data_IF_504016008075
#
_entry.id   IF_504016008075
#
_cell.length_a   1.000
_cell.length_b   1.000
_cell.length_c   1.000
_cell.angle_alpha   90.00
_cell.angle_beta   90.00
_cell.angle_gamma   90.00
#
_symmetry.space_group_name_H-M   'P 1'
#
loop_
_entity.id
_entity.type
_entity.pdbx_description
1 polymer ?
#
# COMPACT_ATOMS: atom_id res chain seq x y z
N UNK A 1 -68.66 58.79 -13.64
CA UNK A 1 -68.20 59.47 -12.74
C UNK A 1 -67.73 58.72 -11.46
N UNK A 2 -66.70 58.18 -11.47
CA UNK A 2 -65.61 57.87 -10.42
C UNK A 2 -66.49 56.81 -9.64
N UNK A 3 -65.73 55.68 -10.16
CA UNK A 3 -65.52 54.23 -8.92
C UNK A 3 -65.34 52.72 -10.31
N UNK A 4 -64.00 52.62 -10.77
CA UNK A 4 -64.14 50.92 -10.95
C UNK A 4 -62.34 51.37 -11.87
N UNK A 5 -61.32 52.01 -11.37
CA UNK A 5 -59.97 52.40 -12.03
C UNK A 5 -58.96 52.09 -11.30
N UNK A 6 -59.14 51.82 -9.94
CA UNK A 6 -58.27 51.82 -8.85
C UNK A 6 -58.05 49.95 -7.98
N UNK A 7 -58.11 49.12 -8.96
CA UNK A 7 -57.99 48.02 -8.28
C UNK A 7 -57.36 46.69 -9.17
N UNK A 8 -56.64 47.13 -9.97
CA UNK A 8 -56.05 46.09 -11.14
C UNK A 8 -54.74 46.85 -11.67
N UNK A 9 -53.84 47.21 -10.62
CA UNK A 9 -52.47 47.80 -10.85
C UNK A 9 -51.95 47.64 -9.67
N UNK A 10 -52.29 46.85 -8.51
CA UNK A 10 -51.10 46.08 -7.97
C UNK A 10 -51.06 44.44 -7.76
N UNK A 11 -51.95 44.01 -8.21
CA UNK A 11 -51.73 42.35 -9.08
C UNK A 11 -51.00 41.59 -9.98
N UNK A 12 -50.65 42.99 -10.55
CA UNK A 12 -49.47 42.91 -11.79
C UNK A 12 -47.99 43.02 -11.29
N UNK A 13 -47.72 43.65 -10.38
CA UNK A 13 -46.65 44.08 -9.48
C UNK A 13 -45.95 43.27 -8.74
N UNK A 14 -46.96 42.01 -8.31
CA UNK A 14 -46.55 40.76 -7.33
C UNK A 14 -46.21 39.70 -8.53
N UNK A 15 -46.92 39.42 -9.92
CA UNK A 15 -46.56 38.46 -10.50
C UNK A 15 -45.40 38.51 -11.40
N UNK A 16 -45.06 39.43 -11.44
CA UNK A 16 -43.38 39.97 -12.19
C UNK A 16 -42.60 39.90 -11.54
N UNK A 17 -42.66 39.76 -9.75
CA UNK A 17 -41.85 39.07 -9.19
C UNK A 17 -41.85 38.00 -9.36
N UNK A 18 -42.23 36.95 -9.94
CA UNK A 18 -42.18 35.38 -9.83
C UNK A 18 -42.07 34.97 -11.17
N UNK A 19 -40.18 35.92 -12.03
CA UNK A 19 -40.31 35.30 -13.17
C UNK A 19 -38.36 35.06 -13.33
N UNK A 20 -37.95 35.18 -12.11
CA UNK A 20 -36.57 34.97 -12.13
C UNK A 20 -36.03 33.90 -11.39
N UNK A 21 -36.37 32.30 -12.26
CA UNK A 21 -35.53 31.50 -11.66
C UNK A 21 -34.47 31.37 -12.04
N UNK A 22 -33.55 32.50 -11.12
CA UNK A 22 -32.17 31.46 -10.63
C UNK A 22 -33.15 30.28 -9.56
N UNK A 23 -32.70 29.39 -10.23
CA UNK A 23 -32.20 28.39 -9.59
C UNK A 23 -31.38 28.11 -8.10
N UNK A 24 -31.34 28.79 -7.03
CA UNK A 24 -30.47 28.99 -6.23
C UNK A 24 -29.89 27.48 -5.81
N UNK A 25 -28.51 27.77 -6.33
CA UNK A 25 -27.62 26.74 -6.07
C UNK A 25 -27.11 26.67 -4.74
N UNK A 26 -27.97 25.41 -4.63
CA UNK A 26 -27.94 25.32 -2.63
C UNK A 26 -26.49 25.53 -2.36
N UNK A 27 -26.51 26.35 -1.02
CA UNK A 27 -25.56 27.07 -0.58
C UNK A 27 -24.78 26.12 0.17
N UNK A 28 -24.09 25.58 -0.57
CA UNK A 28 -22.78 24.52 -0.62
C UNK A 28 -21.46 25.36 -0.69
N UNK A 29 -22.03 26.65 -1.56
CA UNK A 29 -20.94 27.50 -2.08
C UNK A 29 -20.06 28.26 -1.15
N UNK A 30 -18.99 27.89 -0.37
CA UNK A 30 -17.80 28.49 0.44
C UNK A 30 -17.69 27.62 2.06
N UNK A 31 -18.11 26.48 1.89
CA UNK A 31 -16.83 25.90 2.61
C UNK A 31 -15.54 26.34 2.30
N UNK A 32 -14.55 26.89 2.28
CA UNK A 32 -13.82 27.97 2.19
C UNK A 32 -12.26 26.33 2.05
N UNK A 33 -12.33 26.63 0.35
CA UNK A 33 -10.95 25.48 0.15
C UNK A 33 -9.46 25.04 1.28
N UNK A 34 -9.56 24.02 1.48
CA UNK A 34 -8.19 23.77 2.64
C UNK A 34 -7.23 23.41 1.82
N UNK A 35 -6.10 23.85 2.25
CA UNK A 35 -4.57 23.05 1.74
C UNK A 35 -3.93 22.50 3.24
N UNK A 36 -3.45 21.36 2.76
CA UNK A 36 -2.96 20.77 3.97
C UNK A 36 -1.53 20.48 3.74
N UNK A 37 -0.86 21.12 4.68
CA UNK A 37 0.84 21.40 4.57
C UNK A 37 1.21 19.83 4.59
N UNK A 38 0.72 18.99 5.87
CA UNK A 38 1.60 17.67 5.95
C UNK A 38 1.83 16.93 4.50
N UNK A 39 0.85 17.31 3.40
CA UNK A 39 0.80 16.54 1.90
C UNK A 39 1.32 17.26 1.02
N UNK A 40 0.85 18.54 1.32
CA UNK A 40 0.93 19.66 0.29
C UNK A 40 -0.18 19.87 -0.64
N UNK A 41 -1.04 18.82 -0.23
CA UNK A 41 -2.34 19.40 -1.77
C UNK A 41 -3.29 20.08 -1.02
N UNK A 42 -4.58 20.16 -1.64
CA UNK A 42 -5.49 21.19 -1.54
C UNK A 42 -7.13 20.03 -1.69
N UNK A 43 -7.79 20.60 -0.78
CA UNK A 43 -9.41 19.88 -0.87
C UNK A 43 -10.16 20.95 -0.90
N UNK A 44 -11.18 21.36 -1.74
CA UNK A 44 -12.07 21.78 -2.67
C UNK A 44 -13.53 21.54 -2.48
N UNK A 45 -14.37 22.34 -2.74
CA UNK A 45 -15.64 21.66 -2.74
C UNK A 45 -16.37 21.29 -4.24
N UNK A 46 -15.69 21.62 -4.95
CA UNK A 46 -15.89 21.83 -6.63
C UNK A 46 -16.76 20.42 -7.33
N UNK A 47 -16.02 19.42 -6.18
CA UNK A 47 -17.32 17.96 -6.48
C UNK A 47 -17.70 17.38 -5.46
N UNK A 48 -17.58 18.49 -4.56
CA UNK A 48 -18.59 18.02 -2.99
C UNK A 48 -17.41 16.90 -2.15
N UNK A 49 -16.44 17.18 -2.39
CA UNK A 49 -14.92 16.27 -1.45
C UNK A 49 -14.56 16.48 -0.33
N UNK A 50 -14.70 17.95 -0.10
CA UNK A 50 -14.48 18.64 1.15
C UNK A 50 -15.71 18.50 1.92
N UNK A 51 -16.97 18.73 1.82
CA UNK A 51 -18.21 18.20 2.23
C UNK A 51 -18.33 16.91 2.71
N UNK A 52 -18.10 15.84 1.90
CA UNK A 52 -17.59 14.17 2.29
C UNK A 52 -16.76 14.64 3.19
N UNK A 53 -15.44 14.90 3.49
CA UNK A 53 -14.44 14.74 4.18
C UNK A 53 -14.71 14.94 5.56
N UNK A 54 -15.29 16.21 5.80
CA UNK A 54 -15.83 16.96 6.93
C UNK A 54 -16.96 15.69 7.48
N UNK A 55 -17.95 15.04 6.98
CA UNK A 55 -18.99 14.50 7.77
C UNK A 55 -19.02 13.57 7.51
N UNK A 56 -17.44 12.82 7.56
CA UNK A 56 -17.02 11.36 7.60
C UNK A 56 -15.56 11.35 8.44
N UNK A 57 -15.39 11.98 9.31
CA UNK A 57 -14.45 12.00 10.24
C UNK A 57 -12.94 11.88 9.06
N UNK A 58 -13.02 12.76 8.43
CA UNK A 58 -12.28 12.58 7.11
C UNK A 58 -10.61 12.44 7.62
N UNK A 59 -9.67 13.22 8.46
CA UNK A 59 -8.59 12.85 8.64
C UNK A 59 -8.36 11.57 9.50
N UNK A 60 -9.67 11.06 10.30
CA UNK A 60 -9.11 9.43 10.52
C UNK A 60 -9.36 8.12 9.55
N UNK A 61 -10.58 8.86 8.22
CA UNK A 61 -11.12 7.16 7.99
C UNK A 61 -10.51 7.90 6.45
N UNK A 62 -10.07 9.10 6.07
CA UNK A 62 -9.54 9.04 4.78
C UNK A 62 -8.01 9.56 4.52
N UNK A 63 -7.66 10.32 6.21
CA UNK A 63 -6.55 11.31 6.05
C UNK A 63 -6.41 12.32 4.86
N UNK A 64 -5.63 13.16 4.40
CA UNK A 64 -5.14 14.08 4.18
C UNK A 64 -5.21 13.65 2.28
N UNK A 65 -5.64 14.35 1.47
CA UNK A 65 -5.33 14.08 0.04
C UNK A 65 -3.95 14.60 -0.47
N UNK A 66 -3.27 13.24 -1.24
CA UNK A 66 -2.20 12.98 -1.66
C UNK A 66 -1.97 13.47 -3.18
N UNK A 67 -2.86 13.40 -4.02
CA UNK A 67 -3.51 14.19 -5.38
C UNK A 67 -4.06 15.51 -5.22
N UNK A 68 -4.22 16.18 -6.11
CA UNK A 68 -4.96 17.21 -6.53
C UNK A 68 -6.16 16.53 -7.50
N UNK A 69 -7.32 17.11 -8.00
CA UNK A 69 -8.24 16.38 -8.81
C UNK A 69 -8.40 15.81 -9.68
N UNK A 70 -8.61 14.73 -10.04
CA UNK A 70 -7.93 14.11 -11.51
C UNK A 70 -9.13 13.76 -12.15
N UNK A 71 -9.51 13.51 -13.20
CA UNK A 71 -10.54 12.83 -13.90
C UNK A 71 -10.16 11.91 -14.61
N UNK A 72 -10.79 10.81 -14.31
CA UNK A 72 -10.55 9.21 -14.14
C UNK A 72 -11.77 9.01 -15.36
N UNK A 73 -10.99 8.24 -16.64
CA UNK A 73 -11.95 7.90 -17.69
C UNK A 73 -13.25 6.61 -16.99
N UNK A 74 -13.91 6.34 -17.17
CA UNK A 74 -15.38 5.53 -16.55
C UNK A 74 -15.33 6.09 -15.12
N UNK A 75 -14.90 6.92 -14.67
CA UNK A 75 -15.19 6.73 -12.89
C UNK A 75 -15.96 8.36 -12.96
N UNK A 76 -15.17 9.39 -13.44
CA UNK A 76 -15.49 10.94 -13.65
C UNK A 76 -14.30 11.72 -12.09
N UNK A 77 -14.89 12.64 -12.24
CA UNK A 77 -13.74 13.67 -10.98
C UNK A 77 -13.56 12.60 -9.70
N UNK A 78 -12.25 12.73 -9.62
CA UNK A 78 -11.51 11.52 -8.79
C UNK A 78 -10.76 12.74 -7.78
N UNK A 79 -10.36 11.93 -6.32
CA UNK A 79 -9.08 12.52 -6.01
C UNK A 79 -9.11 11.43 -4.43
N UNK A 80 -7.45 11.71 -4.84
CA UNK A 80 -6.72 10.12 -3.67
C UNK A 80 -6.44 11.13 -2.30
N UNK A 81 -6.52 10.27 -1.68
CA UNK A 81 -5.85 10.61 0.03
C UNK A 81 -5.04 9.72 0.47
N UNK A 82 -4.40 9.63 1.61
CA UNK A 82 -3.68 8.69 2.23
C UNK A 82 -4.18 7.35 2.34
N UNK A 83 -5.46 7.28 2.62
CA UNK A 83 -6.17 6.30 3.35
C UNK A 83 -7.16 5.56 2.34
N UNK A 84 -7.94 6.19 1.45
CA UNK A 84 -8.89 6.23 0.48
C UNK A 84 -8.85 6.97 -0.70
N UNK A 85 -9.78 6.72 -1.36
CA UNK A 85 -10.52 7.81 -3.04
C UNK A 85 -11.22 8.53 -2.63
N UNK A 86 -12.06 9.61 -2.55
CA UNK A 86 -13.17 10.13 -3.00
C UNK A 86 -13.52 9.88 -4.74
N UNK A 87 -14.83 10.13 -5.23
CA UNK A 87 -14.57 9.83 -6.64
C UNK A 87 -16.41 10.39 -6.30
N UNK A 88 -16.87 11.22 -7.75
CA UNK A 88 -18.39 11.85 -7.80
C UNK A 88 -18.57 10.84 -9.12
N UNK A 89 -19.72 10.16 -8.89
CA UNK A 89 -20.27 9.35 -9.90
C UNK A 89 -21.86 9.58 -9.68
N UNK A 90 -22.44 8.72 -11.19
CA UNK A 90 -23.58 8.98 -11.27
C UNK A 90 -24.36 7.79 -10.60
N UNK A 91 -25.31 8.04 -9.55
CA UNK A 91 -26.06 7.29 -9.31
C UNK A 91 -27.21 6.57 -10.03
N UNK A 92 -27.83 5.59 -10.09
CA UNK A 92 -28.55 4.93 -10.71
C UNK A 92 -30.01 5.35 -11.33
N UNK A 93 -30.33 6.44 -10.38
CA UNK A 93 -31.15 7.33 -10.89
C UNK A 93 -30.47 8.79 -11.74
N UNK A 94 -28.96 8.85 -12.02
CA UNK A 94 -28.76 9.57 -12.51
C UNK A 94 -28.09 10.76 -11.51
N UNK A 95 -28.66 10.88 -10.70
CA UNK A 95 -28.07 12.01 -9.48
C UNK A 95 -26.50 11.77 -9.11
N UNK A 96 -25.76 12.96 -9.18
CA UNK A 96 -24.20 12.91 -8.68
C UNK A 96 -24.13 12.71 -7.32
N UNK A 97 -23.76 11.57 -7.13
CA UNK A 97 -22.77 11.20 -5.48
C UNK A 97 -21.48 10.94 -4.99
N UNK A 98 -21.00 11.40 -3.89
CA UNK A 98 -19.71 11.44 -3.85
C UNK A 98 -19.64 10.39 -3.00
N UNK A 99 -18.20 9.39 -2.94
CA UNK A 99 -18.27 8.18 -2.47
C UNK A 99 -17.15 7.57 -2.15
N UNK A 100 -16.33 6.73 -1.48
CA UNK A 100 -15.30 6.55 -1.19
C UNK A 100 -15.00 5.28 -2.67
N UNK A 101 -14.00 5.32 -3.43
CA UNK A 101 -13.31 3.96 -4.08
C UNK A 101 -12.86 3.42 -3.70
N UNK A 102 -12.86 1.76 -4.64
CA UNK A 102 -12.62 0.90 -4.34
C UNK A 102 -10.83 0.49 -4.16
N UNK A 103 -10.51 1.09 -3.59
CA UNK A 103 -8.77 1.43 -3.27
C UNK A 103 -8.55 0.35 -2.92
N UNK A 104 -8.97 -0.25 -2.49
CA UNK A 104 -8.16 -1.96 -1.83
C UNK A 104 -8.09 -2.66 -2.86
N UNK A 105 -9.60 -3.21 -3.59
CA UNK A 105 -9.60 -4.01 -4.16
C UNK A 105 -8.95 -3.55 -5.90
N UNK A 106 -8.77 -2.55 -5.90
CA UNK A 106 -7.89 -2.32 -6.90
C UNK A 106 -6.39 -2.87 -6.62
N UNK A 107 -6.04 -2.20 -5.06
CA UNK A 107 -4.46 -2.48 -4.98
C UNK A 107 -4.52 -4.04 -5.29
N UNK A 108 -5.26 -4.62 -4.29
CA UNK A 108 -5.28 -6.60 -4.31
C UNK A 108 -4.97 -6.49 -5.59
N UNK A 109 -5.91 -6.15 -6.50
CA UNK A 109 -5.81 -7.10 -8.25
C UNK A 109 -4.55 -6.19 -8.72
N UNK A 110 -4.07 -5.81 -8.46
CA UNK A 110 -3.08 -4.95 -8.89
C UNK A 110 -1.63 -6.16 -8.30
N UNK A 111 -1.63 -6.49 -7.61
CA UNK A 111 -0.93 -7.40 -6.72
C UNK A 111 -0.89 -9.08 -6.80
N UNK A 112 -2.50 -9.16 -7.51
CA UNK A 112 -2.54 -10.40 -8.05
C UNK A 112 -2.93 -11.04 -6.72
N UNK A 113 -2.81 -10.70 -5.44
CA UNK A 113 -3.38 -11.19 -4.32
C UNK A 113 -4.69 -11.69 -4.19
N UNK A 114 -5.15 -13.02 -4.27
CA UNK A 114 -6.31 -13.62 -2.87
C UNK A 114 -6.33 -13.67 -1.94
N UNK A 115 -7.91 -13.90 -1.60
CA UNK A 115 -8.24 -14.07 0.07
C UNK A 115 -9.25 -15.59 -0.28
N UNK A 116 -8.66 -16.49 0.83
CA UNK A 116 -10.02 -17.66 0.60
C UNK A 116 -11.04 -17.47 1.32
N UNK A 117 -12.07 -17.80 0.94
CA UNK A 117 -13.46 -17.51 1.80
C UNK A 117 -13.50 -17.95 2.66
N UNK A 118 -14.01 -17.87 3.23
CA UNK A 118 -14.66 -18.04 5.10
C UNK A 118 -15.17 -19.16 4.90
N UNK A 119 -14.20 -19.97 6.05
CA UNK A 119 -14.17 -21.22 6.09
C UNK A 119 -15.51 -21.92 6.22
N UNK A 120 -15.87 -23.23 5.96
CA UNK A 120 -16.98 -23.22 6.34
C UNK A 120 -16.96 -24.00 7.51
N UNK A 121 -17.62 -23.13 8.61
CA UNK A 121 -18.54 -23.69 10.15
C UNK A 121 -20.02 -22.80 10.21
N UNK A 122 -19.80 -23.49 11.85
CA UNK A 122 -20.96 -22.62 12.02
C UNK A 122 -20.95 -21.56 12.19
N UNK A 123 -21.87 -20.49 11.82
CA UNK A 123 -21.81 -18.79 12.35
C UNK A 123 -21.44 -18.66 13.76
N UNK A 124 -20.90 -18.26 14.16
CA UNK A 124 -20.16 -17.49 15.42
C UNK A 124 -21.54 -16.24 15.22
N UNK A 125 -21.43 -16.22 17.36
CA UNK A 125 -22.48 -14.66 17.76
C UNK A 125 -21.53 -13.49 17.18
N UNK A 126 -22.48 -12.38 16.82
CA UNK A 126 -21.73 -11.18 16.49
C UNK A 126 -21.00 -11.47 15.04
N UNK A 127 -21.20 -12.58 14.22
CA UNK A 127 -20.51 -12.50 12.65
C UNK A 127 -21.74 -12.21 12.12
N UNK A 128 -21.44 -10.91 10.95
CA UNK A 128 -22.04 -10.71 9.59
C UNK A 128 -21.55 -11.43 8.41
N UNK A 129 -22.43 -11.96 7.75
CA UNK A 129 -22.25 -13.08 6.42
C UNK A 129 -22.27 -12.21 5.14
N UNK A 130 -21.12 -12.29 4.32
CA UNK A 130 -21.97 -11.44 3.03
C UNK A 130 -21.77 -12.69 1.89
N UNK A 131 -22.83 -13.30 1.31
CA UNK A 131 -23.07 -13.87 0.39
C UNK A 131 -22.08 -13.32 -0.95
N UNK A 132 -22.31 -12.81 -1.33
CA UNK A 132 -21.82 -12.00 -2.61
C UNK A 132 -20.00 -12.08 -2.37
N UNK A 133 -19.52 -12.00 -1.44
CA UNK A 133 -18.14 -12.19 -1.30
C UNK A 133 -17.53 -13.31 -0.75
N UNK A 134 -18.56 -14.26 -0.26
CA UNK A 134 -18.05 -15.34 0.57
C UNK A 134 -17.44 -14.73 2.00
N UNK A 135 -17.40 -13.94 2.24
CA UNK A 135 -16.39 -13.22 3.57
C UNK A 135 -17.49 -12.74 4.73
N UNK A 136 -16.65 -12.66 6.16
CA UNK A 136 -17.39 -12.12 7.17
C UNK A 136 -16.58 -10.83 7.47
N UNK A 137 -17.53 -10.56 8.50
CA UNK A 137 -16.85 -9.27 9.52
C UNK A 137 -17.52 -9.69 10.69
N UNK A 138 -16.51 -9.55 11.57
CA UNK A 138 -16.73 -9.76 12.87
C UNK A 138 -15.65 -8.91 13.98
N UNK A 139 -16.06 -8.80 14.89
CA UNK A 139 -14.90 -8.20 16.10
C UNK A 139 -13.70 -9.25 15.95
N UNK A 140 -12.60 -7.89 15.76
CA UNK A 140 -12.89 -6.58 16.84
C UNK A 140 -13.22 -5.39 15.47
N UNK A 141 -13.56 -5.92 14.21
CA UNK A 141 -13.58 -4.72 13.13
C UNK A 141 -15.01 -4.51 13.22
N UNK A 142 -16.40 -5.33 13.04
CA UNK A 142 -17.42 -5.14 12.89
C UNK A 142 -17.94 -3.79 13.58
N UNK A 143 -17.80 -3.57 14.97
CA UNK A 143 -18.29 -2.54 15.50
C UNK A 143 -17.41 -1.00 15.34
N UNK A 144 -16.68 -0.75 14.68
CA UNK A 144 -15.83 0.57 13.73
C UNK A 144 -16.37 0.25 12.21
N UNK A 145 -16.26 -0.64 11.87
CA UNK A 145 -16.98 -0.79 10.73
C UNK A 145 -18.18 -0.53 10.10
N UNK A 146 -19.24 -0.83 11.06
CA UNK A 146 -20.53 -0.41 11.35
C UNK A 146 -20.79 1.22 11.67
N UNK A 147 -19.99 1.85 12.97
CA UNK A 147 -19.90 2.89 12.82
C UNK A 147 -19.71 3.73 12.13
N UNK A 148 -18.87 3.11 11.56
CA UNK A 148 -18.22 4.29 10.16
C UNK A 148 -18.83 4.41 8.84
N UNK A 149 -19.97 3.75 8.82
CA UNK A 149 -20.41 3.80 7.09
C UNK A 149 -20.93 2.70 6.70
N UNK A 150 -20.20 1.42 7.51
CA UNK A 150 -20.35 -0.13 6.82
C UNK A 150 -20.21 -0.09 4.90
N UNK A 151 -20.91 -0.96 4.65
CA UNK A 151 -20.67 -1.08 2.91
C UNK A 151 -20.76 0.33 2.47
N UNK A 152 -21.16 1.09 2.88
CA UNK A 152 -21.43 2.48 2.13
C UNK A 152 -20.22 3.02 2.38
N UNK A 153 -19.58 3.18 3.19
CA UNK A 153 -18.20 3.90 3.27
C UNK A 153 -16.80 3.01 2.56
N UNK A 154 -16.68 1.60 3.26
CA UNK A 154 -15.89 0.61 3.40
C UNK A 154 -15.92 -0.12 2.44
N UNK A 155 -17.42 -0.87 1.47
CA UNK A 155 -17.51 -1.32 0.54
C UNK A 155 -17.36 -2.83 1.90
N UNK A 156 -17.96 -4.12 0.95
CA UNK A 156 -18.23 -5.50 1.37
C UNK A 156 -16.52 -5.80 1.71
N UNK A 157 -16.44 -6.98 2.16
CA UNK A 157 -15.39 -7.49 3.20
C UNK A 157 -15.00 -8.43 1.76
N UNK A 158 -13.54 -8.58 1.57
CA UNK A 158 -12.70 -9.12 0.54
C UNK A 158 -11.43 -10.66 0.90
N UNK A 159 -11.45 -10.18 2.64
CA UNK A 159 -11.38 -11.30 3.16
C UNK A 159 -11.52 -11.30 4.89
N UNK A 160 -11.64 -12.91 5.53
CA UNK A 160 -11.53 -13.03 6.40
C UNK A 160 -10.31 -12.23 7.62
N UNK A 161 -10.71 -11.79 8.72
CA UNK A 161 -9.35 -10.79 9.59
C UNK A 161 -8.30 -12.06 9.54
N UNK A 162 -7.18 -11.39 9.13
CA UNK A 162 -5.62 -12.52 9.16
C UNK A 162 -4.29 -11.02 9.80
N UNK A 163 -3.96 -12.04 10.14
CA UNK A 163 -2.58 -11.18 10.75
C UNK A 163 -1.18 -10.83 9.39
N UNK A 164 -0.93 -9.38 9.51
CA UNK A 164 -0.20 -9.32 8.50
C UNK A 164 1.02 -8.42 9.03
N UNK A 165 1.98 -8.48 8.98
CA UNK A 165 3.10 -7.35 8.95
C UNK A 165 3.06 -6.41 8.48
N UNK A 166 2.77 -5.02 8.84
CA UNK A 166 3.09 -4.36 8.50
C UNK A 166 4.71 -3.46 9.14
N UNK A 167 4.53 -2.10 8.19
CA UNK A 167 5.49 -1.08 8.88
C UNK A 167 5.55 -0.44 9.74
N UNK A 168 4.54 -0.69 10.34
CA UNK A 168 4.10 -0.24 11.77
C UNK A 168 3.76 -1.76 12.67
N UNK A 169 4.36 -2.75 12.29
CA UNK A 169 5.08 -3.85 13.34
C UNK A 169 3.26 -5.16 12.70
N UNK A 170 3.42 -6.38 13.42
CA UNK A 170 2.32 -7.27 13.07
C UNK A 170 0.64 -6.87 13.39
N UNK A 171 0.05 -6.47 12.39
CA UNK A 171 -1.47 -5.97 13.16
C UNK A 171 -2.01 -7.40 12.38
N UNK A 172 -3.70 -7.01 12.83
CA UNK A 172 -4.22 -8.00 12.84
C UNK A 172 -5.32 -6.77 11.82
N UNK A 173 -5.36 -7.43 10.33
CA UNK A 173 -6.05 -7.05 9.44
C UNK A 173 -8.06 -7.64 8.81
N UNK A 174 -8.41 -6.56 8.45
CA UNK A 174 -9.42 -6.95 7.52
C UNK A 174 -9.45 -6.67 6.33
N UNK A 175 -9.62 -6.76 4.76
CA UNK A 175 -9.44 -6.21 3.47
C UNK A 175 -10.90 -6.60 3.44
N UNK A 176 -11.73 -4.92 2.72
CA UNK A 176 -12.52 -4.55 2.41
C UNK A 176 -12.80 -3.75 0.67
N UNK A 177 -13.46 -3.95 -0.13
CA UNK A 177 -13.42 -3.44 -1.17
C UNK A 177 -12.43 -1.72 -0.70
N UNK A 178 -12.94 -1.20 -0.45
CA UNK A 178 -12.47 0.62 -0.26
C UNK A 178 -11.36 0.79 0.92
N UNK A 179 -11.51 -0.16 1.73
CA UNK A 179 -10.33 -0.09 2.91
C UNK A 179 -9.62 -1.32 2.91
N UNK A 180 -8.36 -0.68 4.17
CA UNK A 180 -8.18 -2.20 4.96
C UNK A 180 -8.19 -1.95 6.31
N UNK A 181 -8.90 -2.37 6.97
CA UNK A 181 -8.90 -1.61 8.39
C UNK A 181 -7.76 -3.03 9.06
N UNK A 182 -6.82 -2.09 10.53
CA UNK A 182 -5.80 -2.48 11.11
C UNK A 182 -6.11 -2.56 12.50
N UNK A 183 -5.83 -3.50 13.53
CA UNK A 183 -6.04 -3.32 14.59
C UNK A 183 -4.55 -3.16 15.03
N UNK A 184 -4.84 -1.83 16.39
CA UNK A 184 -3.20 -1.88 16.87
C UNK A 184 -3.28 -2.39 18.55
N UNK A 185 -2.71 -3.54 18.38
CA UNK A 185 -2.99 -4.17 19.94
C UNK A 185 -2.81 -3.31 21.32
N UNK A 186 -1.82 -2.17 21.17
CA UNK A 186 -0.93 -1.21 21.67
C UNK A 186 -2.34 -0.08 22.17
N UNK A 187 -2.86 -0.34 21.66
CA UNK A 187 -4.12 0.63 21.74
C UNK A 187 -5.82 0.14 22.16
N UNK A 188 -5.92 -1.20 22.63
CA UNK A 188 -7.10 -1.95 22.90
C UNK A 188 -7.72 -1.22 24.18
N UNK A 189 -8.98 -1.01 23.74
CA UNK A 189 -10.09 -0.76 24.14
C UNK A 189 -10.19 1.34 24.21
N UNK A 190 -9.12 1.65 23.64
CA UNK A 190 -8.96 3.10 23.13
C UNK A 190 -9.69 3.29 21.22
N UNK A 191 -10.71 4.31 21.11
CA UNK A 191 -10.57 4.96 20.01
C UNK A 191 -10.07 4.41 18.67
N UNK A 192 -8.69 4.60 18.91
CA UNK A 192 -7.24 4.61 17.96
C UNK A 192 -7.07 2.62 17.98
N UNK A 193 -8.10 2.06 18.23
CA UNK A 193 -7.72 0.18 18.35
C UNK A 193 -7.56 0.14 16.79
N UNK A 194 -8.64 0.38 16.27
CA UNK A 194 -9.06 0.16 14.90
C UNK A 194 -8.70 1.11 14.18
N UNK A 195 -8.02 1.28 13.18
CA UNK A 195 -7.15 2.30 12.24
C UNK A 195 -7.61 1.66 10.48
N UNK A 196 -7.55 2.80 9.88
CA UNK A 196 -7.55 2.64 8.46
C UNK A 196 -6.27 2.45 7.88
N UNK A 197 -5.78 1.92 6.68
CA UNK A 197 -4.60 1.70 6.46
C UNK A 197 -5.03 2.57 5.17
N UNK A 198 -2.72 3.31 4.99
CA UNK A 198 -2.58 3.90 3.61
C UNK A 198 -2.60 3.50 2.51
N UNK A 199 -3.67 2.84 2.21
CA UNK A 199 -3.18 1.65 0.94
C UNK A 199 -4.19 3.17 -0.50
N UNK A 200 -4.84 4.07 -0.10
CA UNK A 200 -4.97 5.26 -0.98
C UNK A 200 -4.00 5.72 -1.50
N UNK A 201 -2.91 6.33 -0.87
CA UNK A 201 -1.58 6.65 -1.16
C UNK A 201 -0.85 5.59 -1.72
N UNK A 202 -0.52 4.45 -1.11
CA UNK A 202 0.04 3.33 -2.18
C UNK A 202 -0.35 3.21 -3.31
N UNK A 203 -1.85 2.64 -3.61
CA UNK A 203 -2.44 3.09 -4.89
C UNK A 203 -2.35 3.86 -6.22
N UNK A 204 -2.29 5.29 -5.16
CA UNK A 204 -1.67 6.57 -6.38
C UNK A 204 -0.88 6.30 -6.99
N UNK A 205 0.42 5.82 -5.61
CA UNK A 205 1.94 5.89 -6.39
C UNK A 205 1.95 4.36 -6.84
N UNK A 206 1.33 3.21 -6.92
CA UNK A 206 0.97 2.10 -7.62
C UNK A 206 0.85 2.46 -9.24
N UNK A 207 0.17 3.30 -9.18
CA UNK A 207 -0.46 3.88 -10.59
C UNK A 207 0.10 4.91 -10.84
N UNK A 208 1.26 5.17 -11.00
CA UNK A 208 2.20 6.59 -11.19
C UNK A 208 1.58 8.31 -11.46
N UNK A 209 0.72 8.19 -10.40
CA UNK A 209 -0.09 9.41 -10.36
C UNK A 209 0.61 10.61 -9.68
N UNK A 210 0.84 11.62 -9.91
CA UNK A 210 1.87 12.48 -9.58
C UNK A 210 1.35 13.13 -7.95
N UNK A 211 1.78 12.83 -7.16
CA UNK A 211 1.80 12.88 -5.49
C UNK A 211 2.78 14.09 -5.14
N UNK A 212 3.14 14.65 -6.20
CA UNK A 212 4.50 15.78 -5.90
C UNK A 212 3.19 17.05 -5.12
N UNK A 213 3.72 18.03 -4.08
CA UNK A 213 3.33 19.13 -3.31
C UNK A 213 3.13 20.10 -4.15
N UNK A 214 1.82 20.36 -4.28
CA UNK A 214 1.24 21.67 -5.21
C UNK A 214 1.41 23.12 -4.57
N UNK A 215 2.09 24.12 -4.61
CA UNK A 215 1.47 25.73 -4.01
C UNK A 215 0.40 25.79 -3.34
N UNK A 216 0.47 26.21 -1.69
CA UNK A 216 -1.01 26.99 -1.50
C UNK A 216 -1.43 28.26 -1.86
N UNK A 217 -2.34 28.20 -2.71
CA UNK A 217 -3.22 29.27 -3.83
C UNK A 217 -3.64 30.28 -2.33
N UNK A 218 -3.61 30.11 -1.44
CA UNK A 218 -4.20 31.17 -0.38
C UNK A 218 -5.49 30.99 0.55
N UNK A 219 -5.42 29.25 0.00
CA UNK A 219 -6.27 28.07 0.80
C UNK A 219 -6.12 28.31 2.16
N UNK A 220 -7.02 28.20 3.31
CA UNK A 220 -6.54 28.10 4.63
C UNK A 220 -5.98 26.39 5.07
N UNK A 221 -5.16 26.67 5.75
CA UNK A 221 -4.57 25.37 6.35
C UNK A 221 -5.08 24.84 7.18
N UNK A 222 -5.36 22.93 6.89
CA UNK A 222 -5.48 22.26 7.98
C UNK A 222 -4.83 21.39 8.33
N UNK A 223 -4.53 20.93 9.20
CA UNK A 223 -3.53 20.46 9.81
C UNK A 223 -2.54 20.37 10.43
N UNK A 224 -1.77 19.38 10.76
CA UNK A 224 -0.13 19.72 11.07
C UNK A 224 0.96 19.87 10.06
N UNK A 225 1.62 21.06 9.90
CA UNK A 225 2.72 21.15 9.22
C UNK A 225 3.65 20.10 8.49
N UNK A 226 3.52 20.10 7.35
CA UNK A 226 4.96 19.25 6.33
C UNK A 226 5.88 19.04 7.51
N UNK A 227 6.47 17.72 7.38
CA UNK A 227 7.50 17.07 7.88
C UNK A 227 8.55 18.25 7.56
N UNK A 228 9.37 19.43 8.09
CA UNK A 228 10.46 20.10 7.46
C UNK A 228 11.77 19.21 7.74
N UNK A 229 11.67 18.18 8.83
CA UNK A 229 13.25 17.35 9.14
C UNK A 229 12.69 16.31 8.37
N UNK A 230 14.05 16.12 7.85
CA UNK A 230 14.53 14.67 7.45
C UNK A 230 15.09 14.23 9.37
N UNK A 231 14.27 13.05 9.44
CA UNK A 231 14.65 12.46 10.73
C UNK A 231 16.38 12.13 10.54
N UNK A 232 17.48 12.83 10.20
CA UNK A 232 18.93 12.30 9.91
C UNK A 232 19.23 13.19 10.75
N UNK A 233 20.07 12.89 12.05
CA UNK A 233 20.93 13.51 13.01
C UNK A 233 21.80 14.07 11.61
N UNK A 234 22.45 15.39 11.91
CA UNK A 234 23.44 15.70 11.36
C UNK A 234 24.72 15.08 11.64
N UNK A 235 25.35 14.54 11.02
CA UNK A 235 26.79 14.09 11.14
C UNK A 235 27.61 15.18 11.05
N UNK A 236 27.23 16.27 11.85
CA UNK A 236 28.64 16.89 12.54
C UNK A 236 28.56 18.03 13.64
N UNK A 237 28.17 17.44 14.59
CA UNK A 237 28.32 18.38 16.03
C UNK A 237 29.24 17.57 16.83
N UNK A 238 30.28 18.35 17.53
CA UNK A 238 31.65 17.91 17.89
C UNK A 238 31.15 17.11 19.13
N UNK A 239 32.15 15.69 19.36
CA UNK A 239 32.42 14.94 20.35
C UNK A 239 32.70 15.58 21.96
N UNK A 240 31.79 15.48 22.48
CA UNK A 240 31.88 15.23 24.03
C UNK A 240 31.73 13.92 24.65
N UNK A 241 32.93 13.03 24.54
CA UNK A 241 32.61 11.73 25.33
C UNK A 241 32.91 11.71 26.59
N UNK A 242 32.20 10.57 27.42
CA UNK A 242 32.39 10.12 28.33
C UNK A 242 32.84 8.35 27.95
N UNK A 243 34.28 8.38 28.71
CA UNK A 243 35.43 7.21 28.69
C UNK A 243 34.32 5.50 29.31
N UNK A 244 34.34 4.66 27.90
CA UNK A 244 33.79 3.62 28.48
C UNK A 244 34.78 2.58 29.38
N UNK A 245 34.01 1.71 29.86
CA UNK A 245 34.52 1.05 31.37
C UNK A 245 35.03 0.22 30.75
N UNK A 246 36.25 -0.46 31.03
CA UNK A 246 37.03 -1.59 30.93
C UNK A 246 36.55 -2.62 30.52
N UNK A 247 36.53 -3.74 29.46
CA UNK A 247 36.25 -4.79 28.81
C UNK A 247 36.69 -6.23 29.94
N UNK A 248 35.56 -7.25 30.66
CA UNK A 248 36.23 -8.06 31.64
C UNK A 248 35.76 -9.11 30.67
N UNK A 249 36.48 -10.23 29.73
CA UNK A 249 36.58 -11.41 28.53
C UNK A 249 35.52 -12.35 29.69
N UNK A 250 34.35 -13.16 29.53
CA UNK A 250 33.80 -14.02 29.51
C UNK A 250 33.70 -15.14 28.57
N UNK A 251 33.65 -16.09 28.60
CA UNK A 251 33.95 -17.09 27.65
C UNK A 251 32.52 -17.73 27.01
N UNK A 252 32.89 -17.32 25.28
CA UNK A 252 32.31 -18.34 24.48
C UNK A 252 31.67 -19.53 24.61
N UNK A 253 30.28 -20.38 25.00
CA UNK A 253 29.98 -21.56 25.02
C UNK A 253 29.13 -21.78 23.60
N UNK A 254 29.85 -22.21 22.42
CA UNK A 254 29.56 -22.82 21.69
C UNK A 254 28.92 -23.75 21.52
N UNK A 255 27.43 -23.68 21.16
CA UNK A 255 26.64 -25.26 20.74
C UNK A 255 26.48 -24.86 18.99
N UNK A 256 26.63 -26.51 18.62
CA UNK A 256 26.59 -25.88 16.96
C UNK A 256 25.44 -26.52 16.67
N UNK A 257 25.41 -25.63 15.70
CA UNK A 257 24.24 -25.74 14.28
C UNK A 257 24.11 -27.35 14.02
N UNK A 258 22.28 -27.68 13.75
CA UNK A 258 22.85 -28.86 13.18
C UNK A 258 23.36 -29.09 11.68
N UNK A 259 23.86 -29.83 11.24
CA UNK A 259 24.46 -30.20 9.95
C UNK A 259 23.35 -30.87 9.09
N UNK A 260 23.38 -30.45 7.70
CA UNK A 260 22.71 -30.82 6.63
C UNK A 260 23.10 -32.41 6.51
N UNK A 261 22.07 -33.47 6.22
CA UNK A 261 22.33 -35.16 5.69
C UNK A 261 23.06 -35.07 4.63
N UNK A 262 24.46 -35.53 4.61
CA UNK A 262 25.56 -36.16 4.07
C UNK A 262 24.73 -37.26 2.96
N UNK A 263 23.94 -37.40 1.98
CA UNK A 263 24.09 -38.29 1.31
C UNK A 263 22.90 -37.67 -0.01
N UNK A 264 23.52 -37.16 -1.10
CA UNK A 264 23.14 -37.93 -2.58
C UNK A 264 23.97 -37.77 -3.68
N UNK A 265 24.60 -38.59 -4.20
CA UNK A 265 25.14 -39.00 -5.43
C UNK A 265 25.54 -37.70 -6.82
N UNK A 266 25.86 -37.21 -7.26
CA UNK A 266 26.00 -36.50 -8.52
C UNK A 266 25.55 -37.38 -9.32
N UNK A 267 23.84 -36.40 -9.60
CA UNK A 267 23.03 -36.69 -10.40
C UNK A 267 23.57 -36.13 -11.56
N UNK A 268 23.63 -36.83 -13.04
CA UNK A 268 24.61 -36.77 -14.22
C UNK A 268 23.30 -35.30 -14.67
N UNK A 269 23.86 -34.60 -15.04
CA UNK A 269 23.24 -33.26 -15.80
C UNK A 269 22.34 -33.66 -16.89
N UNK A 270 21.15 -32.90 -16.71
CA UNK A 270 19.98 -33.04 -18.21
C UNK A 270 20.92 -32.64 -18.71
N UNK A 271 21.16 -32.95 -19.91
CA UNK A 271 21.64 -32.25 -21.55
C UNK A 271 20.36 -31.89 -22.01
N UNK A 272 19.59 -30.88 -21.58
CA UNK A 272 19.13 -30.05 -22.44
C UNK A 272 19.32 -29.41 -23.27
N UNK A 273 19.09 -29.41 -24.34
CA UNK A 273 19.14 -29.54 -25.89
C UNK A 273 18.59 -27.80 -26.36
N UNK A 274 18.25 -26.99 -25.15
CA UNK A 274 17.45 -25.48 -24.44
C UNK A 274 18.96 -24.61 -25.08
N UNK A 275 18.40 -23.35 -25.52
CA UNK A 275 19.06 -22.34 -25.39
C UNK A 275 19.97 -22.10 -23.77
N UNK A 276 21.58 -22.03 -23.54
CA UNK A 276 21.61 -22.08 -22.34
C UNK A 276 21.58 -20.18 -21.56
N UNK A 277 20.59 -20.47 -20.69
CA UNK A 277 19.61 -19.57 -19.56
C UNK A 277 20.66 -19.02 -18.85
N UNK A 278 20.93 -17.93 -18.18
CA UNK A 278 21.76 -17.31 -17.61
C UNK A 278 21.24 -16.10 -16.61
N UNK A 279 21.88 -15.67 -15.27
CA UNK A 279 21.49 -14.45 -14.76
C UNK A 279 22.30 -14.08 -14.09
N UNK A 280 22.91 -12.70 -14.46
CA UNK A 280 23.47 -11.34 -13.86
C UNK A 280 22.80 -10.33 -12.88
N UNK A 281 23.14 -10.54 -11.52
CA UNK A 281 22.74 -9.55 -10.67
C UNK A 281 24.23 -8.41 -10.45
N UNK A 282 24.09 -7.46 -10.81
CA UNK A 282 25.19 -6.37 -10.58
C UNK A 282 24.69 -5.18 -9.12
N UNK A 283 25.56 -5.94 -8.20
CA UNK A 283 25.23 -4.97 -7.09
C UNK A 283 26.06 -3.46 -6.95
N UNK A 284 26.92 -3.07 -8.12
CA UNK A 284 26.74 -1.68 -7.98
C UNK A 284 25.75 -0.83 -8.54
N UNK A 285 25.31 -1.12 -9.90
CA UNK A 285 24.18 -0.42 -10.89
C UNK A 285 22.14 -1.39 -9.54
N UNK A 286 22.51 -1.95 -9.00
CA UNK A 286 21.20 -2.91 -8.69
C UNK A 286 20.52 -3.25 -9.43
N UNK A 287 20.97 -3.88 -10.25
CA UNK A 287 20.04 -4.17 -11.62
C UNK A 287 20.36 -6.04 -11.58
N UNK A 288 19.75 -6.54 -12.15
CA UNK A 288 19.45 -7.88 -12.65
C UNK A 288 19.56 -7.53 -14.87
N UNK A 289 19.83 -9.02 -14.77
CA UNK A 289 19.96 -9.21 -16.45
C UNK A 289 19.97 -10.82 -16.62
N UNK A 290 19.03 -11.05 -17.52
CA UNK A 290 18.83 -12.10 -18.18
C UNK A 290 19.05 -12.42 -19.38
N UNK A 291 20.35 -13.45 -19.45
CA UNK A 291 20.46 -14.07 -20.45
C UNK A 291 19.51 -15.27 -21.18
N UNK A 292 19.42 -15.62 -22.85
CA UNK A 292 19.27 -16.49 -23.24
C UNK A 292 20.44 -16.88 -24.67
N UNK A 293 21.69 -17.85 -24.24
CA UNK A 293 22.93 -17.16 -24.60
C UNK A 293 23.12 -15.97 -24.34
N UNK A 294 23.90 -15.30 -26.02
CA UNK A 294 24.45 -14.25 -25.31
C UNK A 294 23.69 -12.90 -25.90
N UNK A 295 22.15 -13.04 -25.99
CA UNK A 295 21.19 -12.70 -25.92
C UNK A 295 20.40 -11.80 -24.52
N UNK A 296 20.09 -10.75 -24.44
CA UNK A 296 20.00 -9.83 -23.24
C UNK A 296 18.30 -10.19 -23.46
N UNK A 297 17.47 -11.34 -22.71
CA UNK A 297 15.75 -10.83 -23.02
C UNK A 297 15.00 -10.76 -21.73
N UNK A 298 15.35 -10.04 -20.78
CA UNK A 298 14.91 -9.36 -19.47
C UNK A 298 15.84 -8.74 -19.15
N UNK A 299 15.63 -7.59 -17.89
CA UNK A 299 16.36 -6.88 -16.95
C UNK A 299 14.96 -6.14 -16.11
N UNK A 300 15.73 -5.95 -14.84
CA UNK A 300 14.97 -5.23 -14.11
C UNK A 300 15.78 -4.90 -13.24
N UNK A 301 15.17 -3.77 -11.72
CA UNK A 301 16.12 -2.87 -11.22
C UNK A 301 15.88 -3.84 -9.94
N UNK A 302 16.70 -3.70 -8.85
CA UNK A 302 16.66 -5.20 -7.69
C UNK A 302 16.86 -3.96 -6.56
N UNK A 303 16.33 -4.98 -5.73
CA UNK A 303 17.20 -4.63 -4.26
C UNK A 303 18.35 -5.46 -3.45
N UNK A 304 19.26 -5.16 -2.69
CA UNK A 304 20.21 -5.99 -2.69
C UNK A 304 20.67 -6.26 -0.97
N UNK A 305 21.69 -6.91 -0.76
CA UNK A 305 21.85 -7.13 0.67
C UNK A 305 22.68 -5.72 1.15
N UNK A 306 22.09 -5.09 2.58
CA UNK A 306 22.63 -4.15 3.34
C UNK A 306 23.94 -4.69 3.93
N UNK A 307 24.32 -3.63 4.36
CA UNK A 307 25.62 -3.82 5.01
C UNK A 307 25.91 -4.96 6.07
N UNK A 308 26.64 -5.48 5.84
CA UNK A 308 26.76 -6.50 7.27
C UNK A 308 26.07 -7.99 6.93
N UNK A 309 24.90 -7.91 5.62
CA UNK A 309 24.06 -8.81 5.12
C UNK A 309 24.46 -8.92 3.52
N UNK A 310 25.55 -8.68 2.84
CA UNK A 310 25.81 -7.98 1.71
C UNK A 310 25.03 -9.19 1.06
N UNK A 311 24.48 -9.31 -0.20
CA UNK A 311 24.35 -10.72 -1.28
C UNK A 311 25.85 -10.51 -1.70
N UNK A 312 25.67 -12.42 -1.54
CA UNK A 312 27.37 -12.71 -1.69
C UNK A 312 27.36 -13.10 -3.68
N UNK A 313 28.54 -11.97 -3.73
CA UNK A 313 29.31 -12.32 -4.86
C UNK A 313 29.91 -13.73 -5.25
N UNK A 314 29.31 -13.92 -6.48
CA UNK A 314 30.23 -15.33 -7.13
C UNK A 314 29.08 -15.84 -8.28
N UNK A 315 29.35 -17.42 -8.57
CA UNK A 315 28.39 -18.22 -8.97
C UNK A 315 27.69 -19.16 -8.55
N UNK A 316 26.53 -19.42 -9.17
CA UNK A 316 25.60 -19.75 -8.54
C UNK A 316 24.76 -20.54 -9.89
N UNK A 317 23.70 -21.17 -8.81
CA UNK A 317 22.78 -21.86 -9.53
C UNK A 317 21.37 -21.91 -8.99
N UNK A 318 19.96 -21.79 -9.36
CA UNK A 318 19.06 -21.75 -8.86
C UNK A 318 18.70 -23.34 -8.31
N UNK A 319 18.59 -23.75 -6.91
CA UNK A 319 18.83 -24.84 -6.34
C UNK A 319 17.04 -25.48 -6.15
N UNK A 320 16.37 -24.31 -6.04
CA UNK A 320 15.01 -24.55 -4.91
C UNK A 320 14.15 -23.40 -5.51
N UNK A 321 13.04 -23.63 -6.05
CA UNK A 321 11.70 -22.90 -6.56
C UNK A 321 10.73 -23.30 -5.66
N UNK A 322 10.24 -21.97 -5.12
CA UNK A 322 8.64 -22.04 -4.56
C UNK A 322 7.68 -20.68 -4.55
N UNK A 323 6.50 -21.07 -5.14
CA UNK A 323 6.01 -20.02 -5.96
C UNK A 323 5.38 -18.90 -4.99
N UNK A 324 5.06 -19.67 -3.32
CA UNK A 324 5.09 -18.63 -2.24
C UNK A 324 5.81 -19.54 -1.41
N UNK A 325 6.35 -18.48 -0.43
CA UNK A 325 7.20 -18.89 0.87
C UNK A 325 6.68 -18.22 2.39
N UNK A 326 6.51 -17.78 3.41
CA UNK A 326 6.60 -17.48 4.45
C UNK A 326 7.89 -17.72 4.55
N UNK A 327 8.68 -15.82 4.78
CA UNK A 327 10.27 -16.00 5.22
C UNK A 327 10.26 -15.24 6.59
N UNK A 328 11.16 -15.99 7.24
CA UNK A 328 11.58 -15.43 8.33
C UNK A 328 13.09 -15.98 8.90
N UNK A 329 12.88 -14.92 9.93
CA UNK A 329 14.57 -15.09 10.57
C UNK A 329 14.85 -14.60 11.74
N UNK A 330 15.82 -14.23 12.36
CA UNK A 330 16.42 -13.46 13.69
C UNK A 330 17.48 -12.34 12.98
N UNK A 331 17.46 -11.22 12.84
CA UNK A 331 18.48 -9.97 12.82
C UNK A 331 18.52 -9.09 14.14
N UNK A 332 19.70 -8.65 14.04
CA UNK A 332 20.12 -7.87 15.41
C UNK A 332 19.52 -7.97 16.47
N UNK A 333 18.84 -9.42 16.63
CA UNK A 333 18.32 -9.69 17.91
C UNK A 333 17.33 -9.84 17.64
N UNK A 334 16.48 -9.70 16.59
CA UNK A 334 15.04 -9.11 16.72
C UNK A 334 14.48 -10.13 15.63
N UNK A 335 13.62 -10.59 15.81
CA UNK A 335 12.69 -11.94 15.27
C UNK A 335 12.29 -10.97 13.84
N UNK A 336 11.82 -11.24 13.08
CA UNK A 336 10.89 -11.12 11.53
C UNK A 336 10.25 -11.96 10.69
N UNK A 337 9.22 -11.67 10.06
CA UNK A 337 7.98 -12.94 9.46
C UNK A 337 7.73 -12.12 8.38
N UNK A 338 8.24 -12.22 7.61
CA UNK A 338 7.39 -11.87 6.01
C UNK A 338 6.70 -13.09 5.27
N UNK A 339 5.13 -13.03 5.51
CA UNK A 339 4.60 -14.02 4.74
C UNK A 339 4.22 -14.08 3.62
N UNK A 340 4.08 -14.91 2.50
CA UNK A 340 3.51 -15.31 1.35
C UNK A 340 4.81 -14.40 0.40
N UNK A 341 6.11 -14.62 0.30
CA UNK A 341 7.04 -13.73 -0.56
C UNK A 341 6.56 -14.74 -1.19
N UNK A 342 6.46 -14.15 -3.08
CA UNK A 342 5.77 -14.82 -3.98
C UNK A 342 7.62 -15.21 -5.06
N UNK A 343 7.56 -16.28 -6.01
CA UNK A 343 8.39 -16.74 -7.02
C UNK A 343 9.82 -16.63 -5.82
N UNK A 344 9.86 -17.34 -5.07
CA UNK A 344 11.21 -17.67 -4.45
C UNK A 344 11.86 -18.16 -5.12
N UNK A 345 13.37 -17.78 -5.58
CA UNK A 345 14.25 -18.82 -6.22
C UNK A 345 15.83 -19.10 -5.76
N UNK A 346 15.84 -19.81 -4.83
CA UNK A 346 16.84 -20.18 -3.90
C UNK A 346 18.51 -20.96 -4.81
N UNK A 347 19.28 -19.82 -4.66
CA UNK A 347 20.64 -20.09 -5.04
C UNK A 347 21.88 -19.73 -4.49
N UNK A 348 21.65 -19.46 -2.93
CA UNK A 348 22.75 -19.79 -2.15
C UNK A 348 22.14 -19.76 -0.99
N UNK A 349 22.26 -20.86 -0.31
CA UNK A 349 21.84 -21.41 1.66
C UNK A 349 21.00 -20.58 1.51
N UNK A 350 20.60 -19.42 2.54
CA UNK A 350 19.23 -18.87 2.73
C UNK A 350 18.76 -17.68 2.03
N UNK A 351 19.75 -17.49 0.85
CA UNK A 351 19.83 -16.47 -0.38
C UNK A 351 19.02 -16.66 -1.03
N UNK A 352 18.04 -16.09 -1.70
CA UNK A 352 16.91 -15.84 -2.85
C UNK A 352 16.86 -14.64 -3.52
N UNK A 353 16.25 -14.83 -5.09
CA UNK A 353 16.14 -14.04 -5.67
C UNK A 353 14.10 -14.06 -5.47
N UNK A 354 13.85 -13.18 -5.29
CA UNK A 354 11.91 -13.46 -4.63
C UNK A 354 11.09 -11.84 -4.84
N UNK A 355 10.05 -12.08 -5.27
CA UNK A 355 9.06 -10.94 -5.31
C UNK A 355 9.42 -10.16 -4.03
N UNK A 356 9.19 -9.15 -4.19
CA UNK A 356 9.27 -8.10 -2.62
C UNK A 356 7.89 -6.93 -2.69
N UNK A 357 7.00 -7.15 -2.16
CA UNK A 357 5.75 -6.10 -2.07
C UNK A 357 5.89 -5.48 -0.87
N UNK A 358 6.96 -5.39 0.08
CA UNK A 358 7.00 -4.36 1.16
C UNK A 358 7.68 -3.32 1.08
N UNK A 359 8.34 -3.05 -0.16
CA UNK A 359 9.34 -1.62 -0.80
C UNK A 359 8.83 -1.41 -2.06
N UNK A 360 9.36 -0.09 -2.86
CA UNK A 360 10.08 -0.06 -4.00
C UNK A 360 10.95 0.91 -4.13
N UNK A 361 11.89 0.31 -3.52
CA UNK A 361 13.82 0.89 -3.26
C UNK A 361 14.45 -0.03 -4.53
N UNK A 362 14.30 -0.59 -5.68
CA UNK A 362 14.92 -1.39 -6.41
C UNK A 362 15.55 0.16 -7.34
N UNK A 363 16.67 -0.61 -8.06
CA UNK A 363 17.51 0.50 -8.67
C UNK A 363 18.04 1.78 -8.14
N UNK A 364 17.30 2.30 -6.63
CA UNK A 364 17.92 3.40 -6.30
C UNK A 364 19.07 3.38 -5.74
N UNK A 365 19.76 2.31 -5.23
CA UNK A 365 20.95 2.28 -4.69
C UNK A 365 21.35 1.76 -3.16
N UNK A 366 19.57 1.95 -2.44
CA UNK A 366 19.22 1.33 -1.20
C UNK A 366 19.29 0.18 -1.14
N UNK A 367 19.96 -0.86 -0.10
CA UNK A 367 20.26 -1.91 -0.41
C UNK A 367 19.05 -2.38 1.04
N UNK A 368 18.08 -3.04 1.24
CA UNK A 368 17.24 -2.97 2.55
C UNK A 368 17.21 -4.71 3.11
N UNK A 369 17.80 -5.40 2.12
CA UNK A 369 17.47 -6.99 2.47
C UNK A 369 18.87 -7.60 3.26
N UNK A 370 18.49 -8.96 3.74
CA UNK A 370 19.13 -9.65 4.19
C UNK A 370 19.85 -10.70 3.83
N UNK A 371 20.16 -10.08 2.38
CA UNK A 371 20.89 -11.07 1.08
C UNK A 371 20.23 -11.20 0.14
N UNK A 372 19.12 -11.47 0.64
CA UNK A 372 18.05 -11.62 -1.03
C UNK A 372 18.14 -11.04 -1.77
N UNK A 373 18.01 -10.85 -3.00
CA UNK A 373 17.77 -10.48 -4.37
C UNK A 373 16.38 -9.71 -4.55
N UNK A 374 15.91 -8.60 -4.21
CA UNK A 374 14.47 -8.20 -4.47
C UNK A 374 14.29 -8.01 -5.29
N UNK A 375 13.14 -8.43 -6.28
CA UNK A 375 12.90 -7.73 -7.20
C UNK A 375 11.20 -7.37 -7.56
N UNK A 376 10.57 -6.58 -8.27
CA UNK A 376 9.17 -6.23 -8.78
C UNK A 376 8.71 -7.11 -8.97
N UNK A 377 7.13 -7.52 -7.93
CA UNK A 377 6.45 -8.48 -7.83
C UNK A 377 6.69 -9.32 -9.60
N UNK A 378 5.95 -8.19 -10.75
CA UNK A 378 5.96 -8.80 -12.60
C UNK A 378 7.40 -9.39 -12.70
N UNK A 379 8.49 -8.65 -12.17
CA UNK A 379 9.71 -9.06 -12.85
C UNK A 379 9.65 -10.21 -12.25
N UNK A 380 9.52 -10.89 -10.52
CA UNK A 380 10.18 -11.76 -10.12
C UNK A 380 9.24 -13.35 -10.69
N UNK A 381 8.24 -12.92 -11.41
CA UNK A 381 7.21 -13.64 -11.69
C UNK A 381 7.34 -13.75 -13.23
N UNK A 382 7.92 -12.82 -13.61
CA UNK A 382 9.02 -13.02 -15.34
C UNK A 382 9.59 -14.51 -15.00
N UNK A 383 10.54 -13.66 -14.14
CA UNK A 383 12.14 -14.31 -13.99
C UNK A 383 11.73 -16.05 -13.43
N UNK A 384 10.84 -16.18 -12.47
CA UNK A 384 10.41 -17.50 -11.76
C UNK A 384 9.81 -18.36 -13.53
N UNK A 385 9.11 -17.85 -14.09
CA UNK A 385 8.41 -18.73 -14.90
C UNK A 385 9.27 -18.82 -15.99
N UNK A 386 10.57 -18.12 -16.39
CA UNK A 386 11.51 -17.83 -17.64
C UNK A 386 12.53 -19.32 -17.33
N UNK A 387 13.20 -19.02 -15.67
CA UNK A 387 14.41 -19.79 -14.87
C UNK A 387 14.05 -21.10 -14.59
N UNK A 388 14.46 -21.80 -15.24
CA UNK A 388 14.23 -23.45 -14.64
C UNK A 388 15.39 -23.51 -13.68
N UNK A 389 15.15 -24.69 -12.19
CA UNK A 389 16.28 -24.88 -11.53
C UNK A 389 17.62 -25.66 -12.14
N UNK A 390 18.34 -25.30 -12.02
CA UNK A 390 19.90 -25.14 -12.19
C UNK A 390 20.18 -24.49 -13.26
N UNK A 391 19.71 -22.76 -13.42
CA UNK A 391 19.58 -21.57 -13.84
C UNK A 391 20.71 -21.37 -13.62
N UNK A 392 22.04 -20.75 -13.71
CA UNK A 392 23.36 -19.88 -13.05
C UNK A 392 22.68 -18.28 -12.85
N UNK A 393 23.23 -18.34 -11.74
CA UNK A 393 23.32 -17.02 -10.62
C UNK A 393 24.93 -16.38 -10.81
N UNK A 394 25.13 -15.52 -11.59
CA UNK A 394 26.30 -14.77 -11.29
C UNK A 394 26.30 -13.71 -10.53
N UNK A 395 26.36 -12.85 -9.40
CA UNK A 395 26.66 -11.75 -8.36
C UNK A 395 27.95 -11.52 -8.84
N UNK A 396 27.84 -9.87 -9.05
CA UNK A 396 29.24 -9.22 -9.63
C UNK A 396 29.18 -7.95 -8.93
N UNK A 397 29.97 -7.03 -8.80
CA UNK A 397 29.93 -5.85 -8.85
C UNK A 397 29.90 -4.93 -10.23
#
# INVERSE_FOLDING_TARGET
MMRHVVRLTIIVLLIVALAATYAATPAFARAGALYFPRTGHHLTDDHGFLSFWRSHDGPRLLGFPVTETLIVEGIGPTQYFEKGRLERVAAADGTPVVRTGAVVAEYVAALYRTFPPRPDRQPVEGELLFAETGHSVREPFISFWQAAGGVEFFGMPISEPLWEQTSAGLRQVQYFERARLERVPTLTGTLDEIQVSDIGRALAELRGLNTAPVPNRGFETFGPPASVTPDVALLDAPSGAPTPPHARPSPSLRTPAPSPPTNRASAPAPRSSGKAKRIVVNLSKQWLYAYEDDRLVFDAPVATGRDGMNTPTGNFQIYAKLPVQTMDGITDGKYWVVPNVPHVMYFSGGVALHGTYWHNLFGTGVRPSHGCVNLPLKSAAWLYEWAPVGTPVHVTY
#
